data_IF_207015545040
#
_entry.id   IF_207015545040
#
_cell.length_a   1.000
_cell.length_b   1.000
_cell.length_c   1.000
_cell.angle_alpha   90.00
_cell.angle_beta   90.00
_cell.angle_gamma   90.00
#
_symmetry.space_group_name_H-M   'P 1'
#
loop_
_entity.id
_entity.type
_entity.pdbx_description
1 polymer ?
#
# COMPACT_ATOMS: atom_id res chain seq x y z
N UNK A 1 -10.12 -11.53 9.78
CA UNK A 1 -8.53 -10.60 8.83
C UNK A 1 -7.99 -10.34 8.17
N UNK A 2 -7.07 -10.62 7.30
CA UNK A 2 -5.85 -10.15 6.72
C UNK A 2 -5.56 -9.51 6.86
N UNK A 3 -4.41 -9.33 8.17
CA UNK A 3 -3.73 -8.21 8.89
C UNK A 3 -2.29 -7.81 7.67
N UNK A 4 -2.84 -7.85 6.48
CA UNK A 4 -1.19 -7.77 5.81
C UNK A 4 -0.46 -6.18 6.08
N UNK A 5 0.66 -6.59 6.38
CA UNK A 5 1.83 -5.52 6.78
C UNK A 5 2.54 -5.02 5.48
N UNK A 6 2.92 -3.97 5.25
CA UNK A 6 3.69 -3.65 4.49
C UNK A 6 4.68 -2.41 4.79
N UNK A 7 6.43 -2.72 4.43
CA UNK A 7 7.44 -1.70 5.14
C UNK A 7 8.01 -0.97 3.99
N UNK A 8 8.50 0.19 4.22
CA UNK A 8 9.20 0.35 3.30
C UNK A 8 11.20 0.93 3.72
N UNK A 9 11.70 0.96 2.55
CA UNK A 9 12.81 1.20 3.17
C UNK A 9 13.04 2.67 2.49
N UNK A 10 13.37 3.57 3.63
CA UNK A 10 13.24 5.24 3.31
C UNK A 10 14.57 5.53 2.46
N UNK A 11 15.46 4.82 2.74
CA UNK A 11 17.32 4.72 2.38
C UNK A 11 17.03 4.73 1.08
N UNK A 12 16.16 3.29 0.51
CA UNK A 12 16.44 2.29 -0.89
C UNK A 12 15.16 2.33 -1.74
N UNK A 13 14.28 2.59 -1.15
CA UNK A 13 12.78 2.16 -1.43
C UNK A 13 12.12 0.85 -1.53
N UNK A 14 13.02 -0.31 -1.17
CA UNK A 14 12.16 -1.65 -0.86
C UNK A 14 11.05 -1.28 -0.18
N UNK A 15 10.28 -2.06 -0.67
CA UNK A 15 8.99 -2.76 -0.66
C UNK A 15 8.47 -3.96 -0.12
N UNK A 16 7.99 -3.98 1.35
CA UNK A 16 7.89 -5.62 1.50
C UNK A 16 6.30 -5.55 1.82
N UNK A 17 6.13 -6.81 1.32
CA UNK A 17 5.02 -7.51 2.17
C UNK A 17 5.01 -8.78 3.10
N UNK A 18 3.95 -8.92 4.39
CA UNK A 18 4.49 -9.74 5.18
C UNK A 18 3.22 -10.61 4.85
N UNK A 19 3.92 -12.25 4.50
CA UNK A 19 3.04 -13.07 4.46
C UNK A 19 2.60 -14.45 5.81
N UNK A 20 3.79 -14.36 6.44
CA UNK A 20 4.23 -14.60 7.96
C UNK A 20 5.40 -13.85 8.83
N UNK A 21 4.17 -13.61 10.11
CA UNK A 21 4.73 -12.36 10.97
C UNK A 21 5.51 -12.88 12.32
N UNK A 22 6.63 -13.57 11.92
CA UNK A 22 7.48 -13.88 13.77
C UNK A 22 7.54 -12.79 14.51
N UNK A 23 6.70 -11.64 14.36
CA UNK A 23 7.01 -10.49 15.61
C UNK A 23 8.50 -10.03 15.65
N UNK A 24 9.57 -9.94 14.40
CA UNK A 24 10.38 -9.49 14.36
C UNK A 24 10.69 -8.02 13.39
N UNK A 25 11.73 -7.34 14.05
CA UNK A 25 11.65 -5.82 13.46
C UNK A 25 12.66 -6.49 12.21
N UNK A 26 11.70 -5.85 10.75
CA UNK A 26 12.44 -5.85 9.31
C UNK A 26 13.68 -5.11 9.02
N UNK A 27 14.16 -6.03 8.76
CA UNK A 27 15.84 -4.76 8.74
C UNK A 27 16.49 -4.32 6.77
N UNK A 28 16.18 -2.97 6.78
CA UNK A 28 16.87 -2.86 5.20
C UNK A 28 17.96 -1.96 5.34
N UNK A 29 19.29 -1.70 4.60
CA UNK A 29 20.22 -0.85 4.42
C UNK A 29 20.74 -0.50 5.59
N UNK A 30 20.61 -1.88 6.97
CA UNK A 30 21.24 -1.22 8.37
C UNK A 30 20.29 -0.93 9.23
N UNK A 31 18.96 -0.83 8.97
CA UNK A 31 18.03 0.27 9.56
C UNK A 31 16.87 -0.44 10.05
N UNK A 32 15.73 -0.18 10.63
CA UNK A 32 14.49 -0.68 10.82
C UNK A 32 13.54 -0.08 9.63
N UNK A 33 13.41 -0.67 9.08
CA UNK A 33 12.44 -0.51 8.12
C UNK A 33 11.00 0.21 8.66
N UNK A 34 10.22 1.11 7.85
CA UNK A 34 9.33 1.78 8.23
C UNK A 34 7.60 1.09 7.94
N UNK A 35 6.96 0.89 8.69
CA UNK A 35 5.56 0.32 8.65
C UNK A 35 4.72 1.03 7.87
N UNK A 36 4.32 0.70 6.73
CA UNK A 36 3.31 1.71 5.92
C UNK A 36 1.94 1.56 6.26
N UNK A 37 1.01 2.03 7.05
CA UNK A 37 -0.18 2.42 8.25
C UNK A 37 -1.30 3.08 6.71
N UNK A 38 -2.13 2.10 6.60
CA UNK A 38 -2.84 2.61 5.74
C UNK A 38 -4.10 4.01 5.66
N UNK A 39 -4.20 4.62 5.33
CA UNK A 39 -5.56 6.01 5.70
C UNK A 39 -4.49 7.44 7.08
N UNK A 40 -3.03 6.95 7.30
CA UNK A 40 -2.76 7.89 7.74
C UNK A 40 -1.99 9.14 7.05
N UNK A 41 -1.95 9.38 5.76
CA UNK A 41 -1.94 10.82 5.08
C UNK A 41 -2.43 11.23 4.66
N UNK A 42 -2.40 12.38 5.46
CA UNK A 42 -3.74 13.42 4.31
C UNK A 42 -3.73 13.96 3.35
N UNK A 43 -4.10 12.80 2.16
CA UNK A 43 -4.59 12.76 0.64
C UNK A 43 -5.74 12.64 0.63
N UNK A 44 -6.20 13.22 -0.74
CA UNK A 44 -7.68 13.36 -1.44
C UNK A 44 -8.17 12.24 -1.22
N UNK A 45 -9.12 11.66 -0.42
CA UNK A 45 -9.93 10.28 0.02
C UNK A 45 -10.28 9.40 -1.38
N UNK A 46 -10.97 10.64 -2.02
CA UNK A 46 -11.25 10.16 -3.18
C UNK A 46 -10.64 9.68 -4.25
N UNK A 47 -9.15 10.19 -4.54
CA UNK A 47 -8.61 9.11 -5.48
C UNK A 47 -7.66 8.59 -4.72
N UNK A 48 -7.57 8.02 -3.39
CA UNK A 48 -6.40 7.28 -2.87
C UNK A 48 -7.46 6.04 -2.30
N UNK A 49 -8.57 5.90 -1.76
CA UNK A 49 -9.59 4.63 -1.39
C UNK A 49 -9.66 3.77 -2.00
N UNK A 50 -9.23 2.97 -2.73
CA UNK A 50 -9.96 1.64 -3.50
C UNK A 50 -11.49 1.72 -3.24
N UNK A 51 -11.73 1.87 -4.51
CA UNK A 51 -13.73 1.35 -5.07
C UNK A 51 -13.30 -0.03 -5.75
N UNK A 52 -14.23 -1.03 -4.95
CA UNK A 52 -14.39 -2.26 -5.20
C UNK A 52 -16.01 -2.64 -5.58
N UNK A 53 -15.99 -3.27 -6.57
CA UNK A 53 -17.58 -3.67 -7.29
C UNK A 53 -17.32 -5.32 -7.49
N UNK A 54 -18.09 -6.00 -7.27
CA UNK A 54 -18.30 -7.43 -7.49
C UNK A 54 -19.22 -8.05 -8.70
N UNK A 55 -19.01 -8.47 -9.69
CA UNK A 55 -20.20 -9.02 -10.58
C UNK A 55 -19.69 -10.52 -10.72
N UNK A 56 -20.27 -11.54 -10.46
CA UNK A 56 -20.21 -12.79 -10.19
C UNK A 56 -19.04 -13.33 -9.72
N UNK A 57 -18.02 -13.88 -9.99
CA UNK A 57 -16.35 -14.48 -9.92
C UNK A 57 -15.45 -13.25 -10.03
N UNK A 58 -15.97 -12.23 -10.81
CA UNK A 58 -14.90 -11.17 -11.25
C UNK A 58 -15.16 -9.78 -9.76
N UNK A 59 -13.91 -9.54 -9.19
CA UNK A 59 -13.54 -8.35 -8.28
C UNK A 59 -12.89 -7.59 -9.29
N UNK A 60 -13.70 -6.36 -9.45
CA UNK A 60 -12.81 -4.80 -9.85
C UNK A 60 -12.72 -4.11 -9.17
N UNK A 61 -11.16 -3.77 -8.85
CA UNK A 61 -10.83 -2.39 -7.83
C UNK A 61 -10.73 -1.58 -8.46
N UNK A 62 -11.09 -0.69 -8.48
CA UNK A 62 -10.67 1.19 -8.77
C UNK A 62 -9.65 1.94 -7.90
N UNK A 63 -8.68 3.02 -7.92
CA UNK A 63 -8.42 3.74 -7.16
C UNK A 63 -8.58 5.05 -8.11
N UNK A 64 -9.27 5.87 -7.41
CA UNK A 64 -9.97 5.55 -6.19
C UNK A 64 -11.92 5.90 -6.88
N UNK A 65 -12.51 6.90 -6.46
CA UNK A 65 -14.01 6.93 -6.37
C UNK A 65 -13.75 7.94 -8.07
N UNK A 66 -13.00 9.20 -7.95
CA UNK A 66 -12.31 9.59 -8.85
C UNK A 66 -10.70 9.37 -9.27
N UNK A 67 -10.52 9.25 -10.55
CA UNK A 67 -9.42 8.67 -10.60
C UNK A 67 -7.47 8.98 -10.75
N UNK A 68 -7.34 8.18 -9.81
CA UNK A 68 -6.15 8.74 -9.61
C UNK A 68 -5.24 9.13 -10.82
N UNK A 69 -4.16 10.20 -10.68
CA UNK A 69 -2.73 10.16 -11.18
C UNK A 69 -2.21 8.72 -12.15
N UNK A 70 -1.70 8.52 -13.13
CA UNK A 70 -1.21 7.70 -13.53
C UNK A 70 0.20 7.92 -14.69
N UNK A 71 0.70 8.54 -13.87
CA UNK A 71 2.19 10.12 -14.79
C UNK A 71 3.46 9.17 -13.78
N UNK A 72 4.61 9.21 -14.71
CA UNK A 72 5.60 9.32 -13.97
C UNK A 72 6.28 9.54 -13.17
N UNK A 73 5.60 10.67 -12.72
CA UNK A 73 6.00 11.22 -11.25
C UNK A 73 5.01 10.58 -10.12
N UNK A 74 3.77 10.16 -10.46
CA UNK A 74 2.62 10.29 -9.63
C UNK A 74 1.76 9.22 -10.10
N UNK A 75 2.15 7.58 -9.51
CA UNK A 75 0.90 6.58 -9.86
C UNK A 75 0.91 5.61 -8.38
N UNK A 76 -0.39 5.15 -8.72
CA UNK A 76 -0.23 3.85 -7.98
C UNK A 76 0.69 2.98 -8.24
N UNK A 77 1.63 2.63 -7.18
CA UNK A 77 2.73 1.51 -6.94
C UNK A 77 2.40 0.80 -6.29
#
# INVERSE_FOLDING_TARGET
MFNNKFYICEHCGNLIGMINDAGVPMMCCGQKMTKLEAGTVEASKEKHIPVVSVTGNTVTVKVGSVEHPMVEEHSIL
#
